data_IF_626282268856
#
_entry.id   IF_626282268856
#
_cell.length_a   1.000
_cell.length_b   1.000
_cell.length_c   1.000
_cell.angle_alpha   90.00
_cell.angle_beta   90.00
_cell.angle_gamma   90.00
#
_symmetry.space_group_name_H-M   'P 1'
#
loop_
_entity.id
_entity.type
_entity.pdbx_description
1 polymer ?
#
# COMPACT_ATOMS: atom_id res chain seq x y z
N UNK A 1 9.47 -13.51 3.09
CA UNK A 1 8.08 -13.75 3.24
C UNK A 1 7.62 -14.22 4.71
N UNK A 2 8.25 -15.55 5.40
CA UNK A 2 7.99 -15.63 6.70
C UNK A 2 8.34 -14.59 7.86
N UNK A 3 8.50 -13.77 7.66
CA UNK A 3 8.58 -12.37 8.79
C UNK A 3 7.28 -11.69 8.26
N UNK A 4 6.53 -11.29 7.32
CA UNK A 4 5.60 -10.37 6.90
C UNK A 4 4.41 -11.52 7.17
N UNK A 5 4.07 -12.78 7.00
CA UNK A 5 3.15 -13.46 7.73
C UNK A 5 3.30 -13.80 9.10
N UNK A 6 4.59 -13.26 10.16
CA UNK A 6 4.31 -13.30 11.35
C UNK A 6 4.05 -12.23 11.95
N UNK A 7 4.57 -11.12 11.42
CA UNK A 7 3.97 -9.48 11.65
C UNK A 7 2.51 -9.06 10.97
N UNK A 8 1.73 -9.75 10.13
CA UNK A 8 0.46 -9.73 10.16
C UNK A 8 -0.65 -10.03 11.28
N UNK A 9 0.06 -10.88 12.11
CA UNK A 9 -0.92 -11.31 13.60
C UNK A 9 -1.73 -12.05 12.64
N UNK A 10 -1.39 -13.61 13.31
CA UNK A 10 -1.95 -15.03 13.45
C UNK A 10 -2.96 -15.06 14.52
N UNK A 11 -4.32 -14.61 14.61
CA UNK A 11 -5.41 -14.37 15.68
C UNK A 11 -6.03 -16.00 15.26
N UNK A 12 -6.42 -17.47 15.81
CA UNK A 12 -6.72 -17.84 15.35
C UNK A 12 -8.42 -17.90 14.61
N UNK A 13 -9.10 -16.65 14.81
CA UNK A 13 -10.37 -16.35 14.19
C UNK A 13 -10.23 -15.83 12.77
N UNK A 14 -8.09 -15.37 11.88
CA UNK A 14 -8.32 -14.90 11.07
C UNK A 14 -8.21 -16.24 9.80
N UNK A 15 -7.84 -17.21 10.24
CA UNK A 15 -7.69 -18.25 9.15
C UNK A 15 -8.82 -18.99 8.87
N UNK A 16 -9.90 -18.97 9.45
CA UNK A 16 -11.01 -18.96 8.94
C UNK A 16 -11.79 -18.44 7.88
N UNK A 17 -11.49 -16.88 8.48
CA UNK A 17 -11.74 -16.07 7.23
C UNK A 17 -10.84 -15.89 6.09
N UNK A 18 -9.57 -16.08 5.94
CA UNK A 18 -8.60 -15.71 5.22
C UNK A 18 -8.73 -17.09 4.52
N UNK A 19 -9.37 -18.30 4.51
CA UNK A 19 -9.26 -19.33 3.60
C UNK A 19 -10.81 -19.18 3.18
N UNK A 20 -11.48 -18.49 3.24
CA UNK A 20 -12.78 -18.87 2.52
C UNK A 20 -12.54 -18.22 0.97
N UNK A 21 -13.13 -19.39 0.34
CA UNK A 21 -12.41 -19.87 -1.15
C UNK A 21 -12.71 -18.42 -2.10
N UNK A 22 -13.78 -17.21 -1.85
CA UNK A 22 -13.96 -16.30 -2.43
C UNK A 22 -12.51 -15.06 -2.15
N UNK A 23 -11.96 -15.12 -1.03
CA UNK A 23 -11.33 -14.48 -0.94
C UNK A 23 -9.67 -14.49 -0.86
N UNK A 24 -9.44 -15.63 -1.40
CA UNK A 24 -8.64 -16.33 -2.03
C UNK A 24 -8.52 -16.11 -3.37
N UNK A 25 -9.35 -16.09 -3.71
CA UNK A 25 -9.79 -15.79 -5.57
C UNK A 25 -9.26 -14.51 -5.74
N UNK A 26 -10.04 -13.97 -4.90
CA UNK A 26 -10.23 -12.10 -4.79
C UNK A 26 -8.71 -11.66 -4.84
N UNK A 27 -8.31 -12.32 -4.17
CA UNK A 27 -6.65 -11.98 -3.32
C UNK A 27 -5.77 -12.01 -4.46
N UNK A 28 -5.23 -13.48 -5.07
CA UNK A 28 -4.99 -13.39 -6.33
C UNK A 28 -5.19 -12.78 -7.32
N UNK A 29 -6.48 -12.42 -7.46
CA UNK A 29 -6.62 -11.34 -9.16
C UNK A 29 -6.43 -10.40 -8.79
N UNK A 30 -5.87 -9.56 -7.59
CA UNK A 30 -5.61 -8.41 -6.81
C UNK A 30 -4.03 -8.65 -7.45
N UNK A 31 -2.93 -9.78 -6.87
CA UNK A 31 -2.11 -9.69 -7.22
C UNK A 31 -2.07 -9.56 -8.16
N UNK A 32 -2.51 -10.57 -9.22
CA UNK A 32 -2.70 -10.71 -10.74
C UNK A 32 -2.53 -9.10 -11.54
N UNK A 33 -3.64 -8.27 -11.12
CA UNK A 33 -3.99 -7.22 -11.49
C UNK A 33 -2.72 -5.87 -11.39
N UNK A 34 -2.53 -6.23 -9.79
CA UNK A 34 -1.11 -5.18 -9.85
C UNK A 34 -0.12 -5.45 -10.29
N UNK A 35 0.26 -6.57 -10.72
CA UNK A 35 1.22 -7.65 -11.45
C UNK A 35 0.94 -6.78 -12.83
N UNK A 36 -0.30 -6.99 -13.63
CA UNK A 36 -0.53 -5.91 -14.96
C UNK A 36 -0.08 -4.58 -14.58
N UNK A 37 -0.82 -4.11 -13.85
CA UNK A 37 -0.29 -2.70 -13.85
C UNK A 37 1.18 -2.44 -13.83
N UNK A 38 2.36 -3.03 -12.84
CA UNK A 38 2.88 -2.72 -12.62
C UNK A 38 3.89 -3.28 -14.27
N UNK A 39 3.40 -3.79 -15.14
CA UNK A 39 4.19 -4.34 -16.46
C UNK A 39 3.83 -3.57 -17.23
N UNK A 40 2.46 -3.12 -17.71
CA UNK A 40 1.96 -2.40 -18.44
C UNK A 40 2.55 -0.59 -18.24
N UNK A 41 2.57 -0.26 -16.62
CA UNK A 41 2.85 0.86 -16.68
C UNK A 41 4.29 1.05 -16.61
N UNK A 42 5.42 0.05 -16.65
CA UNK A 42 6.57 -0.23 -17.53
C UNK A 42 7.16 0.00 -18.30
N UNK A 43 6.13 -0.18 -19.19
CA UNK A 43 6.23 -0.89 -20.95
C UNK A 43 5.80 0.46 -21.85
N UNK A 44 4.94 1.22 -21.13
CA UNK A 44 4.15 1.96 -22.59
C UNK A 44 4.90 3.31 -22.24
N UNK A 45 5.47 3.56 -21.18
CA UNK A 45 5.33 5.20 -20.95
C UNK A 45 7.06 5.69 -20.44
N UNK A 46 8.16 5.65 -21.07
CA UNK A 46 9.12 5.34 -21.20
C UNK A 46 9.88 7.01 -21.64
N UNK A 47 8.64 7.78 -21.95
CA UNK A 47 8.94 9.59 -22.30
C UNK A 47 8.20 10.44 -22.14
N UNK A 48 6.86 10.24 -21.25
CA UNK A 48 6.01 10.94 -20.41
C UNK A 48 6.77 11.58 -19.05
N UNK A 49 6.32 12.72 -18.81
CA UNK A 49 7.04 13.41 -17.50
C UNK A 49 6.03 12.73 -16.56
N UNK A 50 6.78 12.44 -15.73
CA UNK A 50 6.13 11.16 -14.29
C UNK A 50 5.09 12.23 -13.77
N UNK A 51 5.28 13.29 -13.99
CA UNK A 51 3.12 13.79 -13.35
C UNK A 51 2.37 13.95 -13.95
N UNK A 52 2.50 13.79 -15.49
CA UNK A 52 1.47 13.67 -16.13
C UNK A 52 1.03 12.26 -16.11
N UNK A 53 1.78 11.18 -15.68
CA UNK A 53 1.69 9.50 -15.27
C UNK A 53 0.84 9.36 -14.58
N UNK A 54 1.58 10.30 -13.46
CA UNK A 54 0.44 9.86 -12.22
C UNK A 54 -0.82 10.72 -12.01
N UNK A 55 -1.08 11.77 -12.84
CA UNK A 55 -2.12 12.36 -13.06
C UNK A 55 -2.86 11.09 -13.92
N UNK A 56 -2.62 10.96 -15.11
CA UNK A 56 -3.71 9.89 -15.72
C UNK A 56 -3.83 8.25 -14.87
N UNK A 57 -3.27 7.53 -14.25
CA UNK A 57 -3.12 6.81 -13.31
C UNK A 57 -3.82 7.04 -12.11
N UNK A 58 -4.06 8.18 -11.56
CA UNK A 58 -4.98 8.54 -10.48
C UNK A 58 -6.30 8.61 -11.29
N UNK A 59 -6.78 8.85 -12.25
CA UNK A 59 -8.13 9.36 -13.19
C UNK A 59 -8.18 8.08 -13.05
N UNK A 60 -7.49 7.55 -13.75
CA UNK A 60 -8.39 5.87 -14.31
C UNK A 60 -8.50 5.26 -12.94
N UNK A 61 -8.13 4.94 -11.94
CA UNK A 61 -8.16 4.84 -10.73
C UNK A 61 -9.38 5.46 -10.06
N UNK A 62 -9.43 6.49 -10.44
CA UNK A 62 -11.14 6.75 -9.79
C UNK A 62 -11.97 6.88 -10.35
N UNK A 63 -11.86 6.97 -11.77
CA UNK A 63 -13.00 6.48 -12.53
C UNK A 63 -13.69 4.93 -12.50
N UNK A 64 -12.74 3.96 -12.04
CA UNK A 64 -12.43 2.82 -11.91
C UNK A 64 -14.08 2.30 -10.23
N UNK A 65 -12.91 2.92 -9.99
CA UNK A 65 -13.68 3.29 -8.02
C UNK A 65 -14.97 3.76 -8.04
N UNK A 66 -15.23 4.76 -9.16
CA UNK A 66 -17.12 5.44 -9.04
C UNK A 66 -17.47 4.62 -9.76
N UNK A 67 -16.92 3.25 -10.18
CA UNK A 67 -17.75 2.72 -11.74
C UNK A 67 -18.70 1.45 -10.08
N UNK A 68 -17.20 1.06 -9.68
CA UNK A 68 -17.51 -0.39 -8.95
C UNK A 68 -18.46 0.16 -7.32
N UNK A 69 -17.93 1.76 -6.74
CA UNK A 69 -18.56 2.15 -5.88
C UNK A 69 -19.38 3.29 -5.70
N UNK A 70 -20.70 3.64 -6.82
CA UNK A 70 -20.91 4.74 -6.84
C UNK A 70 -20.61 6.21 -5.79
N UNK A 71 -20.42 7.34 -6.27
CA UNK A 71 -20.04 8.25 -5.36
C UNK A 71 -21.78 9.14 -4.68
N UNK A 72 -22.13 8.29 -3.82
CA UNK A 72 -23.13 8.47 -3.14
C UNK A 72 -23.05 9.82 -1.71
N UNK A 73 -21.63 10.04 -1.72
CA UNK A 73 -20.99 10.71 -0.69
C UNK A 73 -21.27 12.19 -1.24
N UNK A 74 -21.30 13.03 -2.70
CA UNK A 74 -21.81 13.43 -3.01
C UNK A 74 -23.20 14.18 -2.56
N UNK A 75 -24.31 13.24 -2.74
CA UNK A 75 -25.31 13.67 -2.43
C UNK A 75 -26.13 13.42 -1.13
N UNK A 76 -25.49 12.57 -0.51
CA UNK A 76 -26.11 12.34 0.96
C UNK A 76 -25.64 13.49 2.26
N UNK A 77 -24.65 14.26 1.87
CA UNK A 77 -24.29 15.49 2.73
C UNK A 77 -23.21 15.22 3.15
N UNK A 78 -22.73 14.21 3.31
CA UNK A 78 -21.31 13.52 3.83
C UNK A 78 -20.46 14.35 3.58
N UNK A 79 -20.18 14.83 2.57
CA UNK A 79 -19.17 15.64 2.35
C UNK A 79 -19.45 17.07 2.76
N UNK A 80 -20.52 17.15 3.39
CA UNK A 80 -20.54 18.37 3.92
C UNK A 80 -20.42 18.29 5.59
N UNK A 81 -20.63 17.36 5.53
CA UNK A 81 -20.61 16.50 7.00
C UNK A 81 -18.93 16.61 7.66
N UNK A 82 -18.11 16.84 7.10
CA UNK A 82 -16.54 16.72 7.05
C UNK A 82 -15.48 15.73 6.46
N UNK A 83 -16.20 14.74 5.39
CA UNK A 83 -15.42 13.52 4.64
C UNK A 83 -14.83 14.47 3.91
N UNK A 84 -14.85 15.70 3.57
CA UNK A 84 -13.90 16.54 2.49
C UNK A 84 -12.29 16.37 2.82
N UNK A 85 -12.88 16.93 4.63
CA UNK A 85 -11.15 17.07 5.47
C UNK A 85 -10.54 15.68 5.42
N UNK A 86 -10.78 14.57 5.64
CA UNK A 86 -10.61 12.90 5.87
C UNK A 86 -10.08 12.66 4.06
N UNK A 87 -10.91 13.09 3.24
CA UNK A 87 -10.06 13.05 1.87
C UNK A 87 -9.33 13.77 1.03
N UNK A 88 -9.11 14.80 1.62
CA UNK A 88 -8.44 16.10 1.36
C UNK A 88 -6.79 15.43 1.92
N UNK A 89 -6.97 14.83 3.07
CA UNK A 89 -5.70 14.55 3.83
C UNK A 89 -5.52 13.17 3.55
N UNK A 90 -6.02 12.15 3.06
CA UNK A 90 -5.82 10.52 2.33
C UNK A 90 -5.18 11.17 1.28
N UNK A 91 -6.12 11.63 0.18
CA UNK A 91 -5.77 12.23 -1.11
C UNK A 91 -4.30 12.40 -1.24
N UNK A 92 -3.67 13.43 -0.54
CA UNK A 92 -2.84 14.68 -0.12
C UNK A 92 -1.51 13.47 0.28
N UNK A 93 -1.17 12.87 1.49
CA UNK A 93 -0.55 12.29 1.90
C UNK A 93 -0.35 10.95 1.46
N UNK A 94 -1.38 10.39 0.90
CA UNK A 94 -1.57 9.02 0.94
C UNK A 94 -1.44 8.61 -0.57
N UNK A 95 -1.93 9.87 -1.67
CA UNK A 95 -1.69 9.43 -3.18
C UNK A 95 -0.64 10.91 -3.66
N UNK A 96 -0.68 11.88 -3.75
CA UNK A 96 0.19 13.00 -3.94
C UNK A 96 1.43 13.15 -3.62
N UNK A 97 1.51 13.35 -2.51
CA UNK A 97 3.21 13.26 -1.90
C UNK A 97 3.96 12.01 -1.85
N UNK A 98 3.71 10.69 -1.29
CA UNK A 98 3.41 9.95 -1.86
C UNK A 98 4.31 9.49 -2.98
N UNK A 99 3.38 9.27 -4.21
CA UNK A 99 3.94 9.12 -5.42
C UNK A 99 4.74 9.83 -6.40
N UNK A 100 4.23 11.05 -5.98
CA UNK A 100 5.74 11.81 -6.48
C UNK A 100 6.99 11.82 -5.74
N UNK A 101 7.27 11.76 -4.70
CA UNK A 101 8.29 11.72 -3.74
C UNK A 101 9.30 9.88 -4.54
N UNK A 102 7.78 9.15 -4.44
CA UNK A 102 8.96 8.00 -4.80
C UNK A 102 9.20 7.99 -6.41
N UNK A 103 8.28 8.61 -7.44
CA UNK A 103 8.49 8.81 -8.51
C UNK A 103 10.04 9.61 -8.86
N UNK A 104 10.30 10.65 -8.30
CA UNK A 104 11.40 11.54 -8.49
C UNK A 104 12.42 10.76 -7.80
N UNK A 105 12.44 10.22 -6.42
CA UNK A 105 13.26 9.55 -5.58
C UNK A 105 14.18 8.35 -6.14
N UNK A 106 13.39 7.42 -7.18
CA UNK A 106 13.52 6.24 -7.23
C UNK A 106 14.78 5.87 -8.70
N UNK A 107 14.73 7.30 -9.69
CA UNK A 107 15.34 7.29 -10.07
C UNK A 107 17.04 7.69 -9.76
N UNK A 108 17.12 8.22 -8.43
CA UNK A 108 18.06 8.98 -7.78
C UNK A 108 18.85 7.73 -7.07
N UNK A 109 17.99 6.47 -6.43
CA UNK A 109 18.66 5.94 -5.10
C UNK A 109 18.50 4.18 -6.46
N UNK A 110 17.97 4.30 -7.29
CA UNK A 110 18.01 2.88 -8.09
C UNK A 110 16.85 1.79 -7.08
N UNK A 111 16.42 1.16 -8.31
CA UNK A 111 14.89 0.36 -8.52
C UNK A 111 15.18 -0.65 -6.87
N UNK A 112 16.65 -1.20 -6.28
CA UNK A 112 16.52 -2.07 -5.32
C UNK A 112 16.73 -1.38 -4.23
N UNK A 113 16.85 -0.23 -3.98
CA UNK A 113 17.05 0.47 -2.74
C UNK A 113 15.32 1.06 -2.74
N UNK A 114 14.88 1.51 -3.75
CA UNK A 114 13.46 1.74 -3.73
C UNK A 114 12.07 0.66 -2.75
N UNK A 115 12.96 -0.46 -3.62
CA UNK A 115 12.27 -1.64 -2.97
C UNK A 115 12.42 -1.86 -1.96
N UNK A 116 13.15 -1.72 -1.31
CA UNK A 116 13.69 -2.04 0.10
C UNK A 116 13.23 -0.67 1.27
N UNK A 117 13.23 0.28 0.69
CA UNK A 117 12.46 1.32 1.52
C UNK A 117 10.91 1.29 1.47
N UNK A 118 9.65 0.31 0.03
CA UNK A 118 9.21 0.33 0.31
C UNK A 118 8.55 -0.54 1.38
N UNK A 119 9.57 -1.98 1.63
CA UNK A 119 9.50 -3.08 2.78
C UNK A 119 9.66 -2.67 3.89
N UNK A 120 10.02 -1.36 4.24
CA UNK A 120 9.72 -0.45 5.44
C UNK A 120 8.31 -0.29 5.96
N UNK A 121 7.62 0.13 5.28
CA UNK A 121 5.82 0.69 5.14
C UNK A 121 5.72 -0.41 6.31
N UNK A 122 5.32 -1.88 5.73
CA UNK A 122 4.85 -2.64 6.85
C UNK A 122 5.52 -2.78 8.64
N UNK A 123 6.57 -2.74 8.86
CA UNK A 123 6.78 -2.19 10.18
C UNK A 123 6.79 -0.86 10.18
N UNK A 124 6.62 0.27 9.62
CA UNK A 124 6.09 1.38 10.01
C UNK A 124 4.59 1.34 10.50
N UNK A 125 3.35 0.78 9.69
CA UNK A 125 2.40 0.81 9.80
C UNK A 125 2.36 -0.02 11.22
N UNK A 126 2.95 -0.91 11.78
CA UNK A 126 2.68 -1.70 12.16
C UNK A 126 3.19 -0.87 14.12
N UNK A 127 4.32 -0.10 13.91
CA UNK A 127 4.59 0.89 14.91
C UNK A 127 3.16 2.05 15.50
N UNK A 128 3.15 2.46 13.87
CA UNK A 128 1.97 3.72 14.18
C UNK A 128 0.62 2.81 14.60
N UNK A 129 0.16 1.46 14.17
CA UNK A 129 -1.36 0.74 15.09
C UNK A 129 -0.72 0.76 16.97
N UNK A 130 0.31 0.90 16.95
CA UNK A 130 0.74 0.81 18.44
C UNK A 130 0.37 1.79 18.81
N UNK A 131 0.93 2.96 18.34
CA UNK A 131 1.19 4.35 18.84
C UNK A 131 -0.01 4.89 18.70
N UNK A 132 -0.66 4.90 17.45
CA UNK A 132 -1.78 5.39 17.56
C UNK A 132 -3.22 5.20 17.83
N UNK A 133 -3.34 3.87 17.48
CA UNK A 133 -4.34 3.07 17.24
C UNK A 133 -4.63 2.39 19.09
N UNK A 134 -3.61 2.21 19.94
CA UNK A 134 -3.30 1.38 20.66
C UNK A 134 -3.41 -0.19 20.60
N UNK A 135 -3.36 -0.37 19.23
CA UNK A 135 -3.47 -1.95 19.21
C UNK A 135 -2.35 -2.54 20.26
N UNK A 136 -3.51 -3.88 21.09
CA UNK A 136 -2.13 -4.73 21.21
C UNK A 136 -1.31 -5.78 20.60
N UNK A 137 0.03 -5.55 20.46
CA UNK A 137 0.44 -6.36 19.97
C UNK A 137 0.77 -7.81 20.41
N UNK A 138 0.61 -8.69 19.40
CA UNK A 138 0.91 -9.93 20.60
C UNK A 138 3.22 -10.59 19.73
N UNK A 139 3.11 -10.86 21.14
CA UNK A 139 4.56 -11.54 20.87
C UNK A 139 5.21 -11.81 19.37
N UNK A 140 4.51 -12.91 18.62
CA UNK A 140 4.74 -13.35 17.33
C UNK A 140 4.51 -11.97 16.12
N UNK A 141 4.34 -11.02 16.25
CA UNK A 141 4.02 -9.90 15.60
C UNK A 141 5.15 -8.90 15.81
N UNK A 142 5.63 -8.67 17.35
CA UNK A 142 7.17 -8.38 17.31
C UNK A 142 8.41 -9.25 16.58
N UNK A 143 8.55 -10.77 16.64
CA UNK A 143 9.21 -11.89 16.16
C UNK A 143 9.35 -10.69 14.36
N UNK A 144 8.21 -11.77 13.97
CA UNK A 144 7.86 -11.23 12.78
C UNK A 144 8.48 -9.46 12.32
N UNK A 145 8.44 -8.04 12.60
CA UNK A 145 8.92 -7.11 12.88
C UNK A 145 10.25 -7.48 12.48
N UNK A 146 11.02 -7.77 14.02
CA UNK A 146 12.34 -7.97 13.59
C UNK A 146 12.71 -8.63 12.88
N UNK A 147 12.09 -9.93 12.36
CA UNK A 147 13.04 -10.29 11.29
C UNK A 147 12.83 -9.51 10.03
N UNK A 148 12.31 -8.87 9.85
CA UNK A 148 11.82 -8.11 8.58
C UNK A 148 12.70 -7.11 9.06
N UNK A 149 13.02 -6.27 9.74
CA UNK A 149 14.03 -5.45 9.91
C UNK A 149 15.23 -5.63 9.76
N UNK A 150 15.57 -7.04 10.18
CA UNK A 150 16.69 -7.73 10.20
C UNK A 150 17.21 -8.20 8.56
N UNK A 151 15.72 -8.45 8.16
CA UNK A 151 16.46 -9.09 6.73
C UNK A 151 16.93 -7.22 5.62
N UNK A 152 15.85 -6.47 6.07
CA UNK A 152 16.42 -5.09 5.45
C UNK A 152 17.83 -4.82 5.57
N UNK A 153 18.33 -4.89 7.14
CA UNK A 153 19.45 -4.40 7.59
C UNK A 153 20.29 -5.04 6.79
N UNK A 154 20.62 -6.29 6.69
CA UNK A 154 20.96 -7.40 5.64
C UNK A 154 21.04 -6.99 4.16
N UNK A 155 20.59 -6.70 3.96
CA UNK A 155 20.11 -6.67 2.56
C UNK A 155 20.90 -5.25 1.76
N UNK A 156 21.19 -3.65 2.80
CA UNK A 156 21.48 -2.85 2.87
C UNK A 156 22.93 -2.91 3.13
N UNK A 157 23.03 -4.41 4.04
CA UNK A 157 24.94 -3.68 4.10
C UNK A 157 26.00 -5.03 3.33
N UNK A 158 24.75 -5.61 2.48
CA UNK A 158 25.44 -6.91 1.01
C UNK A 158 25.07 -5.94 0.03
N UNK A 159 26.15 -4.99 -0.04
CA UNK A 159 26.20 -3.66 -1.39
C UNK A 159 26.10 -4.80 -2.52
#
# INVERSE_FOLDING_TARGET
MAGTLLAVGYSSNTFSAILTAPGLFLGLLAALSYTLFIYFSGSTAKHAPTIVRNNWMVVGAAAIAFIVFPPHFITDGSLAAGLWQYGGFLGLFGILIPFYLFAKGVPHIGTSRAALLGAVELPVVIVFSVLLLNEPLTAIQLAGIAIILAGIILSVLKK
#
